data_IF_367234779565
#
_entry.id   IF_367234779565
#
_cell.length_a   1.000
_cell.length_b   1.000
_cell.length_c   1.000
_cell.angle_alpha   90.00
_cell.angle_beta   90.00
_cell.angle_gamma   90.00
#
_symmetry.space_group_name_H-M   'P 1'
#
loop_
_entity.id
_entity.type
_entity.pdbx_description
1 polymer ?
#
# COMPACT_ATOMS: atom_id res chain seq x y z
N UNK A 1 -9.35 -20.53 -3.16
CA UNK A 1 -7.99 -21.08 -3.54
C UNK A 1 -7.67 -20.55 -4.75
N UNK A 2 -6.88 -19.58 -4.79
CA UNK A 2 -6.03 -19.09 -6.24
C UNK A 2 -4.87 -20.11 -6.48
N UNK A 3 -5.12 -21.05 -7.37
CA UNK A 3 -3.88 -22.11 -7.63
C UNK A 3 -2.87 -20.94 -8.46
N UNK A 4 -1.73 -20.82 -7.22
CA UNK A 4 -0.79 -19.44 -7.49
C UNK A 4 0.20 -20.85 -7.76
N UNK A 5 0.96 -20.43 -8.95
CA UNK A 5 2.29 -21.07 -9.68
C UNK A 5 3.75 -20.68 -9.01
N UNK A 6 4.37 -21.67 -8.46
CA UNK A 6 5.62 -20.79 -7.95
C UNK A 6 6.65 -21.65 -8.52
N UNK A 7 7.69 -20.43 -8.65
CA UNK A 7 8.08 -19.33 -8.14
C UNK A 7 7.64 -18.22 -8.97
N UNK A 8 7.28 -17.46 -8.71
CA UNK A 8 6.89 -15.95 -9.53
C UNK A 8 7.24 -14.77 -8.70
N UNK A 9 7.58 -13.88 -9.69
CA UNK A 9 8.05 -12.31 -9.39
C UNK A 9 6.85 -11.45 -9.33
N UNK A 10 6.50 -10.65 -8.46
CA UNK A 10 5.89 -9.25 -8.31
C UNK A 10 6.88 -8.22 -7.62
N UNK A 11 5.54 -7.49 -7.98
CA UNK A 11 6.14 -5.94 -7.00
C UNK A 11 5.54 -5.74 -5.84
N UNK A 12 6.12 -5.23 -4.91
CA UNK A 12 5.68 -4.49 -3.83
C UNK A 12 5.86 -2.89 -3.93
N UNK A 13 4.42 -2.31 -2.88
CA UNK A 13 4.71 -0.99 -2.64
C UNK A 13 5.05 -0.53 -0.91
N UNK A 14 6.21 -0.50 -0.68
CA UNK A 14 6.66 -0.26 0.63
C UNK A 14 5.54 1.13 1.32
N UNK A 15 5.82 1.09 2.39
CA UNK A 15 5.24 2.38 3.15
C UNK A 15 6.12 3.58 2.55
N UNK A 16 7.28 3.72 2.25
CA UNK A 16 7.39 4.71 1.58
C UNK A 16 7.89 5.20 0.27
N UNK A 17 6.40 4.33 -0.66
CA UNK A 17 6.58 4.74 -1.53
C UNK A 17 7.49 3.92 -2.53
N UNK A 18 7.99 3.09 -2.27
CA UNK A 18 9.41 2.56 -2.73
C UNK A 18 8.52 1.39 -3.24
N UNK A 19 9.01 0.78 -5.04
CA UNK A 19 8.84 -0.16 -5.65
C UNK A 19 10.05 -1.22 -5.24
N UNK A 20 9.77 -2.36 -4.57
CA UNK A 20 10.50 -3.36 -4.57
C UNK A 20 10.10 -4.28 -5.30
N UNK A 21 11.06 -5.45 -6.14
CA UNK A 21 10.63 -6.47 -7.03
C UNK A 21 11.22 -8.43 -5.97
N UNK A 22 10.05 -8.66 -6.16
CA UNK A 22 10.02 -9.81 -4.58
C UNK A 22 9.81 -11.59 -5.79
N UNK A 23 10.95 -12.17 -5.24
CA UNK A 23 10.51 -13.50 -5.95
C UNK A 23 10.01 -14.75 -4.73
N UNK A 24 8.87 -14.90 -4.94
CA UNK A 24 8.15 -15.39 -4.40
C UNK A 24 7.90 -17.03 -4.77
N UNK A 25 8.00 -17.99 -3.58
CA UNK A 25 8.62 -19.26 -3.87
C UNK A 25 7.70 -19.90 -3.59
N UNK A 26 7.05 -19.80 -2.65
CA UNK A 26 5.68 -20.38 -2.15
C UNK A 26 4.28 -19.94 -1.48
N UNK A 27 3.44 -20.50 -0.80
CA UNK A 27 2.69 -19.90 0.20
C UNK A 27 3.40 -19.96 1.92
N UNK A 28 3.18 -18.31 2.30
CA UNK A 28 3.34 -18.47 3.67
C UNK A 28 2.98 -19.13 4.96
N UNK A 29 1.59 -19.49 4.66
CA UNK A 29 1.01 -20.09 5.80
C UNK A 29 0.02 -21.17 4.88
N UNK A 30 -0.39 -22.30 5.41
CA UNK A 30 -1.37 -23.36 5.10
C UNK A 30 -2.68 -22.09 4.95
N UNK A 31 -3.54 -22.39 3.70
CA UNK A 31 -4.64 -21.44 3.48
C UNK A 31 -4.96 -20.33 3.71
N UNK A 32 -3.77 -19.90 3.98
CA UNK A 32 -3.63 -18.08 3.97
C UNK A 32 -3.40 -17.02 3.00
N UNK A 33 -3.60 -16.01 3.26
CA UNK A 33 -3.21 -14.68 2.05
C UNK A 33 -1.84 -14.65 1.66
N UNK A 34 -1.19 -15.06 2.57
CA UNK A 34 0.08 -14.51 2.49
C UNK A 34 1.07 -15.77 1.54
N UNK A 35 1.99 -15.02 0.53
CA UNK A 35 2.52 -15.72 0.24
C UNK A 35 4.28 -15.35 0.58
N UNK A 36 5.03 -16.13 0.51
CA UNK A 36 6.53 -15.88 0.94
C UNK A 36 7.56 -16.11 -0.04
N UNK A 37 8.76 -15.31 0.33
CA UNK A 37 10.43 -15.27 -0.16
C UNK A 37 11.25 -16.46 0.24
N UNK A 38 11.99 -16.78 -0.74
CA UNK A 38 13.10 -17.48 -0.03
C UNK A 38 13.64 -17.96 1.44
N UNK A 39 13.97 -15.89 1.63
CA UNK A 39 14.20 -15.52 3.03
C UNK A 39 13.49 -15.86 3.92
N UNK A 40 12.23 -16.18 3.72
CA UNK A 40 11.20 -16.42 4.60
C UNK A 40 10.45 -15.53 5.10
N UNK A 41 10.56 -14.33 3.90
CA UNK A 41 9.57 -13.03 4.28
C UNK A 41 8.09 -13.53 3.85
N UNK A 42 7.06 -12.84 4.37
CA UNK A 42 5.39 -12.71 4.13
C UNK A 42 5.04 -11.74 3.61
N UNK A 43 4.71 -11.62 2.73
CA UNK A 43 3.92 -10.40 2.20
C UNK A 43 1.96 -10.92 1.49
N UNK A 44 0.94 -10.16 2.34
CA UNK A 44 -0.39 -10.59 1.86
C UNK A 44 -0.49 -10.30 0.35
N UNK A 45 -0.72 -11.21 -0.13
CA UNK A 45 -1.53 -11.33 -2.03
C UNK A 45 -1.68 -9.48 -2.27
N UNK A 46 -2.73 -9.22 -1.35
CA UNK A 46 -3.45 -7.81 -1.83
C UNK A 46 -1.78 -6.28 -1.53
N UNK A 47 -0.54 -7.02 -1.56
CA UNK A 47 0.01 -5.48 -1.60
C UNK A 47 1.10 -6.35 -2.59
N UNK A 48 1.03 -7.79 -3.34
CA UNK A 48 1.78 -8.03 -4.17
C UNK A 48 1.56 -7.47 -5.60
N UNK A 49 1.59 -7.24 -6.48
CA UNK A 49 1.24 -6.23 -7.74
C UNK A 49 2.01 -7.43 -9.03
N UNK A 50 1.30 -8.19 -9.61
CA UNK A 50 1.87 -8.81 -10.98
C UNK A 50 2.64 -8.12 -11.67
N UNK A 51 2.69 -6.46 -11.95
CA UNK A 51 3.20 -5.79 -12.87
C UNK A 51 4.01 -4.63 -12.54
N UNK A 52 5.30 -4.03 -12.34
CA UNK A 52 5.23 -2.65 -11.97
C UNK A 52 4.23 -1.79 -12.23
N UNK A 53 4.06 -1.57 -13.42
CA UNK A 53 3.01 -0.34 -13.70
C UNK A 53 1.52 -0.64 -13.37
N UNK A 54 0.90 -1.53 -12.62
CA UNK A 54 -0.11 -1.95 -11.81
C UNK A 54 0.59 -1.16 -9.79
N UNK A 55 1.55 -1.74 -9.94
CA UNK A 55 2.50 -1.41 -7.84
C UNK A 55 1.99 0.29 -8.29
N UNK A 56 2.69 1.26 -9.66
CA UNK A 56 2.48 2.17 -9.55
C UNK A 56 1.39 3.23 -9.69
N UNK A 57 0.47 2.71 -9.89
CA UNK A 57 -1.03 2.79 -10.53
C UNK A 57 -1.36 2.73 -8.70
N UNK A 58 -1.49 1.54 -8.16
CA UNK A 58 -1.82 1.87 -7.03
C UNK A 58 -1.33 2.71 -5.69
N UNK A 59 -0.12 2.85 -6.42
CA UNK A 59 0.83 3.96 -5.35
C UNK A 59 0.50 5.45 -5.99
N UNK A 60 0.18 5.76 -6.84
CA UNK A 60 -0.53 6.92 -7.24
C UNK A 60 -1.72 7.09 -6.62
N UNK A 61 -2.52 6.16 -6.48
CA UNK A 61 -4.29 6.17 -5.95
C UNK A 61 -3.84 6.66 -4.88
N UNK A 62 -3.12 5.88 -3.85
CA UNK A 62 -2.83 6.37 -2.40
C UNK A 62 -2.60 7.12 -2.22
N UNK A 63 -1.52 8.32 -3.10
CA UNK A 63 -0.94 9.80 -2.65
C UNK A 63 -2.03 10.44 -3.03
N UNK A 64 -2.88 10.54 -4.28
CA UNK A 64 -4.39 11.18 -4.37
C UNK A 64 -5.15 11.11 -3.36
N UNK A 65 -5.49 10.17 -2.51
CA UNK A 65 -6.00 9.52 -1.39
C UNK A 65 -5.30 10.92 -0.50
N UNK A 66 -4.44 10.36 -0.04
CA UNK A 66 -3.68 11.20 1.46
C UNK A 66 -3.89 12.89 1.06
N UNK A 67 -3.37 12.90 0.04
CA UNK A 67 -3.59 14.55 -0.78
C UNK A 67 -5.02 14.83 -0.16
N UNK A 68 -6.00 14.09 -0.67
CA UNK A 68 -7.11 14.81 -0.19
C UNK A 68 -7.45 14.88 1.06
N UNK A 69 -7.29 14.15 1.79
CA UNK A 69 -6.86 13.76 3.74
C UNK A 69 -6.45 15.25 4.24
N UNK A 70 -5.18 15.47 3.75
CA UNK A 70 -4.28 16.49 4.33
C UNK A 70 -5.19 17.44 3.67
N UNK A 71 -6.11 17.78 2.78
CA UNK A 71 -6.80 19.50 2.25
C UNK A 71 -7.96 19.12 3.90
N UNK A 72 -8.53 18.27 4.00
CA UNK A 72 -9.26 18.23 4.66
C UNK A 72 -9.37 18.29 6.15
N UNK A 73 -8.31 17.79 6.66
CA UNK A 73 -7.38 18.43 7.64
C UNK A 73 -7.17 19.71 7.71
N UNK A 74 -6.32 20.52 6.87
CA UNK A 74 -6.16 21.82 6.75
C UNK A 74 -7.52 22.83 6.59
N UNK A 75 -8.94 22.64 5.86
CA UNK A 75 -9.66 23.41 6.07
C UNK A 75 -10.17 22.97 7.39
N UNK A 76 -10.01 22.04 8.25
CA UNK A 76 -10.62 21.64 9.17
C UNK A 76 -9.73 22.96 10.58
N UNK A 77 -8.17 22.83 9.98
CA UNK A 77 -7.73 23.60 11.07
C UNK A 77 -8.13 25.07 10.46
N UNK A 78 -7.93 25.81 9.68
CA UNK A 78 -8.48 26.68 9.18
C UNK A 78 -9.82 27.45 9.97
N UNK A 79 -10.97 26.75 9.82
CA UNK A 79 -12.41 26.72 10.17
C UNK A 79 -12.20 26.59 12.17
N UNK A 80 -11.03 25.80 12.91
CA UNK A 80 -10.61 26.19 14.15
C UNK A 80 -10.37 27.57 14.71
N UNK A 81 -9.20 28.35 13.46
CA UNK A 81 -8.78 29.43 13.37
C UNK A 81 -9.16 30.48 14.09
N UNK A 82 -10.33 30.35 12.70
CA UNK A 82 -11.43 30.97 12.31
C UNK A 82 -12.82 31.61 13.41
N UNK A 83 -12.77 30.54 14.33
CA UNK A 83 -13.55 30.29 15.57
C UNK A 83 -12.76 31.07 16.62
N UNK A 84 -11.41 30.72 16.70
CA UNK A 84 -10.92 30.95 17.78
C UNK A 84 -10.36 32.66 17.31
N UNK A 85 -10.62 33.66 16.33
CA UNK A 85 -10.29 34.94 16.15
C UNK A 85 -11.86 35.42 16.65
N UNK A 86 -12.98 34.69 16.38
CA UNK A 86 -13.95 35.14 16.42
C UNK A 86 -14.83 35.67 18.04
N UNK A 87 -13.91 34.80 19.09
CA UNK A 87 -13.83 34.98 20.44
C UNK A 87 -13.44 35.54 20.91
N UNK A 88 -12.70 36.75 20.43
CA UNK A 88 -11.67 37.98 20.64
C UNK A 88 -12.65 38.91 20.67
#
# INVERSE_FOLDING_TARGET
MSDRTYPYTAWLLTRNFQLLEVELVDQGFANSAYDRTDKGRNYHVDELFLTKARAIAFGEAKLAALAKELERRQRGLLKRRLELQRCK
#
